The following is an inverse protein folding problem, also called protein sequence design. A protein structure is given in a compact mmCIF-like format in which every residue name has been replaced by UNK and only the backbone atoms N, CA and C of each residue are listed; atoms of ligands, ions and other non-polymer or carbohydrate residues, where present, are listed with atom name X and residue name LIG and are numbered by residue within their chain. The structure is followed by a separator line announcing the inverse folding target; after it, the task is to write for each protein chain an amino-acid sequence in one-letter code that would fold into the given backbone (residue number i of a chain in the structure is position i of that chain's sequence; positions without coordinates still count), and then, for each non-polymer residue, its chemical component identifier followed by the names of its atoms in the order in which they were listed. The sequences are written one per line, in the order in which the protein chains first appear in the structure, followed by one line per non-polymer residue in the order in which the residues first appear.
data_IF_959716474219
#
_entry.id   IF_959716474219
#
_cell.length_a   1.000
_cell.length_b   1.000
_cell.length_c   1.000
_cell.angle_alpha   90.00
_cell.angle_beta   90.00
_cell.angle_gamma   90.00
#
_symmetry.space_group_name_H-M   'P 1'
#
loop_
_entity.id
_entity.type
_entity.pdbx_description
1 polymer ?
#
# COMPACT_ATOMS: atom_id res chain seq x y z
N UNK A 1 -3.64 -20.59 -6.58
CA UNK A 1 -2.86 -19.58 -5.25
C UNK A 1 -2.97 -17.98 -6.44
N UNK A 2 -3.33 -17.23 -5.73
CA UNK A 2 -3.63 -16.26 -6.43
C UNK A 2 -2.28 -15.05 -6.06
N UNK A 3 -2.52 -14.08 -7.38
CA UNK A 3 -0.92 -13.40 -7.51
C UNK A 3 -1.75 -11.62 -7.76
N UNK A 4 -0.84 -10.86 -7.34
CA UNK A 4 -0.92 -9.61 -7.85
C UNK A 4 -0.45 -9.36 -8.91
N UNK A 5 -0.84 -8.73 -10.28
CA UNK A 5 -0.33 -7.90 -11.31
C UNK A 5 0.29 -6.43 -10.77
N UNK A 6 1.42 -5.76 -10.98
CA UNK A 6 1.69 -4.56 -11.01
C UNK A 6 1.53 -4.22 -12.47
N UNK A 7 1.14 -3.23 -12.78
CA UNK A 7 0.79 -2.71 -14.36
C UNK A 7 1.41 -1.18 -14.09
N UNK A 8 2.35 -0.92 -15.27
CA UNK A 8 2.46 0.72 -15.65
C UNK A 8 2.38 0.68 -16.85
N UNK A 9 1.92 2.21 -17.81
CA UNK A 9 1.66 2.34 -18.92
C UNK A 9 2.59 2.90 -19.53
N UNK A 10 2.49 3.91 -20.59
CA UNK A 10 3.68 4.72 -21.13
C UNK A 10 2.75 6.22 -20.85
N UNK A 11 1.77 6.37 -20.34
CA UNK A 11 0.72 7.55 -19.95
C UNK A 11 1.32 7.23 -18.34
N UNK A 12 1.79 7.50 -17.69
CA UNK A 12 2.30 7.31 -16.07
C UNK A 12 1.02 6.47 -15.53
N UNK A 13 0.24 6.17 -15.78
CA UNK A 13 -1.08 5.53 -15.05
C UNK A 13 -0.56 3.80 -14.49
N UNK A 14 -0.90 3.73 -13.31
CA UNK A 14 -0.26 2.19 -12.70
C UNK A 14 -1.65 1.50 -12.01
N UNK A 15 -1.86 0.46 -11.75
CA UNK A 15 -2.74 -0.35 -11.60
C UNK A 15 -2.65 -1.24 -11.41
N UNK A 16 -3.39 -2.59 -10.03
CA UNK A 16 -3.34 -3.60 -9.73
C UNK A 16 -3.68 -4.42 -10.10
N UNK A 17 -4.16 -5.55 -10.25
CA UNK A 17 -5.43 -6.91 -10.43
C UNK A 17 -4.60 -8.37 -9.74
N UNK A 18 -5.59 -8.74 -9.76
CA UNK A 18 -6.06 -9.99 -8.75
C UNK A 18 -5.97 -11.04 -10.01
N UNK A 19 -5.36 -12.19 -10.14
CA UNK A 19 -5.19 -13.30 -10.63
C UNK A 19 -5.07 -14.55 -10.26
N UNK A 20 -5.51 -15.27 -10.95
CA UNK A 20 -4.67 -16.94 -10.34
C UNK A 20 -3.26 -16.87 -10.94
N UNK A 21 -2.33 -17.76 -10.32
CA UNK A 21 -1.17 -18.00 -10.47
C UNK A 21 -0.60 -19.02 -11.90
N UNK A 22 -1.39 -19.47 -12.51
CA UNK A 22 -1.74 -20.27 -14.15
C UNK A 22 -2.32 -18.72 -14.97
N UNK A 23 -2.58 -17.64 -14.51
CA UNK A 23 -2.86 -16.55 -15.17
C UNK A 23 -1.90 -15.82 -16.18
N UNK A 24 -1.65 -15.46 -17.41
CA UNK A 24 -0.97 -15.45 -18.29
C UNK A 24 -1.29 -13.94 -19.44
N UNK A 25 -0.53 -13.31 -18.52
CA UNK A 25 -0.41 -11.74 -19.53
C UNK A 25 -1.12 -11.55 -21.12
N UNK A 26 -1.85 -11.41 -21.83
CA UNK A 26 -2.08 -11.33 -23.08
C UNK A 26 -1.36 -10.51 -23.62
N UNK A 27 -1.08 -10.91 -25.00
CA UNK A 27 0.07 -10.15 -26.01
C UNK A 27 -0.23 -8.88 -26.11
N UNK A 28 -1.74 -8.57 -26.30
CA UNK A 28 -2.46 -7.44 -26.51
C UNK A 28 -3.17 -6.43 -25.27
N UNK A 29 -2.16 -6.68 -23.81
CA UNK A 29 -3.06 -6.38 -22.61
C UNK A 29 -2.51 -4.75 -22.89
N UNK A 30 -3.87 -3.84 -22.72
CA UNK A 30 -3.88 -1.87 -23.04
C UNK A 30 -4.17 -1.53 -20.85
N UNK A 31 -3.62 -0.39 -21.15
CA UNK A 31 -3.91 0.02 -19.62
C UNK A 31 -5.32 0.94 -19.92
N UNK A 32 -6.22 0.58 -18.64
CA UNK A 32 -7.57 0.98 -19.05
C UNK A 32 -7.71 2.35 -19.37
N UNK A 33 -7.28 3.42 -19.99
CA UNK A 33 -7.36 4.67 -20.68
C UNK A 33 -6.88 4.03 -22.41
N UNK A 34 -6.62 3.22 -22.73
CA UNK A 34 -6.47 2.55 -24.13
C UNK A 34 -4.89 2.93 -24.73
N UNK A 35 -4.08 2.68 -23.59
CA UNK A 35 -2.45 3.16 -23.44
C UNK A 35 -1.63 2.03 -23.56
N UNK A 36 -0.13 2.29 -23.86
CA UNK A 36 0.31 0.99 -24.40
C UNK A 36 1.15 0.28 -22.80
N UNK A 37 0.96 -0.79 -22.73
CA UNK A 37 1.10 -1.05 -21.45
C UNK A 37 3.07 -1.25 -21.41
N UNK A 38 3.89 -0.68 -20.54
CA UNK A 38 5.14 -0.10 -20.80
C UNK A 38 5.82 -1.43 -19.84
N UNK A 39 4.66 -2.01 -18.78
CA UNK A 39 5.44 -2.82 -17.76
C UNK A 39 5.14 -3.72 -17.08
N UNK A 40 4.50 -4.84 -16.81
CA UNK A 40 3.92 -5.76 -15.72
C UNK A 40 4.91 -6.58 -14.82
N UNK A 41 4.57 -6.82 -13.82
CA UNK A 41 5.64 -7.44 -12.93
C UNK A 41 4.14 -8.23 -11.90
N UNK A 42 4.62 -9.81 -11.72
CA UNK A 42 4.26 -10.58 -11.18
C UNK A 42 4.34 -10.94 -10.10
N UNK A 43 3.76 -10.71 -8.77
CA UNK A 43 4.36 -11.06 -7.37
C UNK A 43 3.26 -11.97 -6.64
N UNK A 44 3.49 -13.39 -6.16
CA UNK A 44 2.49 -13.97 -5.33
C UNK A 44 2.01 -13.00 -4.32
N UNK A 45 0.96 -13.67 -3.88
CA UNK A 45 0.42 -13.36 -2.47
C UNK A 45 0.54 -13.65 -1.57
N UNK A 46 0.98 -12.99 -0.84
CA UNK A 46 1.95 -13.89 0.73
C UNK A 46 0.39 -12.73 1.32
N UNK A 47 0.05 -14.01 2.85
CA UNK A 47 -0.63 -13.65 3.55
C UNK A 47 -0.89 -12.37 4.11
N UNK A 48 0.91 -12.16 4.11
CA UNK A 48 0.67 -10.78 4.87
C UNK A 48 0.19 -9.31 4.41
N UNK A 49 -0.23 -8.82 5.56
CA UNK A 49 -1.08 -7.12 5.22
C UNK A 49 -0.17 -6.14 3.99
N UNK A 50 -0.14 -5.33 2.84
CA UNK A 50 0.70 -4.27 2.77
C UNK A 50 0.30 -3.35 3.44
N UNK A 51 1.73 -2.59 3.98
CA UNK A 51 1.95 -2.09 5.24
C UNK A 51 2.64 -0.47 4.61
N UNK A 52 1.72 0.12 4.21
CA UNK A 52 2.05 1.86 3.85
C UNK A 52 2.31 3.21 5.39
N UNK A 53 3.08 4.00 4.67
CA UNK A 53 3.04 5.02 5.35
C UNK A 53 2.75 6.67 4.64
N UNK A 54 1.65 7.15 5.37
CA UNK A 54 1.12 8.48 5.15
C UNK A 54 1.56 9.34 5.37
N UNK A 55 1.95 10.60 5.27
CA UNK A 55 2.10 11.24 5.85
C UNK A 55 0.99 12.33 6.12
N UNK A 56 1.29 13.43 7.20
CA UNK A 56 0.17 13.90 7.78
C UNK A 56 0.17 15.42 7.23
N UNK A 57 1.49 15.68 6.77
CA UNK A 57 1.29 16.85 6.14
C UNK A 57 0.45 17.71 5.93
N UNK A 58 -0.15 18.77 6.84
CA UNK A 58 -1.03 19.59 6.36
C UNK A 58 -0.04 20.88 6.17
N UNK A 59 -0.21 20.97 4.47
CA UNK A 59 0.32 22.79 3.59
C UNK A 59 -0.84 23.93 4.64
N UNK A 60 0.66 24.52 4.95
CA UNK A 60 -0.40 25.55 5.64
C UNK A 60 -0.28 26.95 4.60
N UNK A 61 -1.34 27.26 4.29
CA UNK A 61 -1.53 28.27 2.94
C UNK A 61 -1.30 29.65 3.52
N UNK A 62 -1.18 30.41 4.98
CA UNK A 62 -0.54 31.12 5.38
C UNK A 62 1.05 31.71 5.61
N UNK A 63 0.99 30.61 5.99
CA UNK A 63 2.74 30.04 6.48
C UNK A 63 3.75 29.94 5.30
N UNK A 64 2.98 29.64 4.02
CA UNK A 64 3.64 28.34 2.67
C UNK A 64 4.64 27.38 3.14
N UNK A 65 4.79 27.06 4.21
CA UNK A 65 5.15 26.36 4.86
C UNK A 65 4.48 24.89 5.29
N UNK A 66 5.26 24.14 5.08
CA UNK A 66 4.61 22.30 5.45
C UNK A 66 5.05 22.58 6.73
N UNK A 67 4.53 22.19 7.64
CA UNK A 67 4.86 21.77 9.15
C UNK A 67 5.94 20.42 9.12
N UNK A 68 7.29 20.67 9.30
CA UNK A 68 8.26 19.97 9.60
C UNK A 68 8.04 18.41 10.72
N UNK A 69 6.83 18.61 11.55
CA UNK A 69 6.49 17.28 12.23
C UNK A 69 5.59 16.28 11.11
N UNK A 70 7.03 16.08 10.63
CA UNK A 70 6.57 14.46 10.19
C UNK A 70 6.09 13.07 10.65
N UNK A 71 4.65 13.05 11.06
CA UNK A 71 3.80 12.53 11.18
C UNK A 71 3.21 11.98 10.71
N UNK A 72 3.30 10.65 10.54
CA UNK A 72 2.89 9.58 9.93
C UNK A 72 1.54 8.88 10.30
N UNK A 73 1.03 8.61 9.46
CA UNK A 73 -0.24 7.32 9.61
C UNK A 73 0.27 5.97 8.67
N UNK A 74 -0.13 5.26 9.40
CA UNK A 74 -0.04 3.57 9.12
C UNK A 74 -1.35 3.31 8.56
N UNK A 75 -0.86 2.67 7.25
CA UNK A 75 -1.91 2.18 6.59
C UNK A 75 -1.69 0.76 6.38
N UNK A 76 -2.30 -0.23 6.69
CA UNK A 76 -2.17 -1.75 6.27
C UNK A 76 -3.47 -1.99 5.63
N UNK A 77 -3.60 -2.80 4.40
CA UNK A 77 -4.00 -3.09 3.17
C UNK A 77 -4.09 -4.29 2.83
N UNK A 78 -5.51 -5.05 3.02
CA UNK A 78 -5.71 -6.51 2.88
C UNK A 78 -4.96 -6.92 1.52
N UNK A 79 -4.68 -7.46 0.90
CA UNK A 79 -4.02 -8.12 0.32
C UNK A 79 -5.03 -8.54 -0.65
N UNK A 80 -6.33 -9.37 -0.39
CA UNK A 80 -7.27 -10.19 -1.41
C UNK A 80 -8.53 -9.50 -1.49
N UNK A 81 -8.75 -8.75 -0.64
CA UNK A 81 -10.16 -7.76 -0.18
C UNK A 81 -9.97 -6.17 -0.84
N UNK A 82 -8.81 -5.83 -0.84
CA UNK A 82 -8.21 -4.40 -0.94
C UNK A 82 -8.72 -3.65 -0.16
N UNK A 83 -9.29 -4.54 1.61
CA UNK A 83 -9.53 -3.51 2.96
C UNK A 83 -8.54 -2.20 3.37
N UNK A 84 -8.95 -1.58 3.59
CA UNK A 84 -7.67 -0.74 3.87
C UNK A 84 -7.78 -0.09 5.49
N UNK A 85 -7.47 0.10 6.31
CA UNK A 85 -7.05 0.24 7.64
C UNK A 85 -5.91 1.31 7.86
N UNK A 86 -6.54 2.55 8.71
CA UNK A 86 -5.31 3.09 9.09
C UNK A 86 -5.12 3.27 10.71
N UNK A 87 -3.95 3.37 11.33
CA UNK A 87 -3.58 4.08 12.28
C UNK A 87 -4.77 5.20 13.26
N UNK A 88 -5.24 4.87 14.35
CA UNK A 88 -5.29 5.82 15.22
C UNK A 88 -4.77 7.10 15.51
N UNK A 89 -3.15 6.45 15.94
CA UNK A 89 -2.48 7.27 16.02
C UNK A 89 -1.57 7.94 14.98
N UNK A 90 -0.67 8.93 15.41
CA UNK A 90 0.21 9.64 14.36
C UNK A 90 1.89 8.88 14.88
N UNK A 91 2.65 8.72 13.75
CA UNK A 91 3.59 8.50 14.61
C UNK A 91 4.95 9.12 13.67
N UNK A 92 6.03 9.46 14.96
CA UNK A 92 7.05 9.89 13.97
C UNK A 92 7.92 8.85 12.82
N UNK A 93 8.50 8.92 11.80
CA UNK A 93 9.27 8.28 11.22
C UNK A 93 10.02 7.16 11.45
N UNK A 94 10.84 7.49 12.24
CA UNK A 94 11.34 6.41 13.41
C UNK A 94 10.92 5.59 13.47
N UNK A 95 9.32 5.60 14.46
CA UNK A 95 8.82 4.88 14.81
C UNK A 95 7.60 4.19 14.17
N UNK A 96 7.73 5.03 13.35
CA UNK A 96 6.89 3.98 12.02
C UNK A 96 7.39 3.32 11.18
N UNK A 97 8.50 3.47 11.24
CA UNK A 97 9.55 2.43 10.28
C UNK A 97 9.61 0.83 11.13
N UNK A 98 9.61 1.27 12.59
CA UNK A 98 9.61 0.34 13.31
C UNK A 98 8.60 -0.93 13.53
N UNK A 99 7.70 -0.26 13.73
CA UNK A 99 6.33 -0.65 13.63
C UNK A 99 6.43 -1.41 12.03
N UNK A 100 6.41 -0.72 10.93
CA UNK A 100 6.09 -1.54 9.66
C UNK A 100 7.36 -2.73 9.54
N UNK A 101 8.35 -2.58 10.35
CA UNK A 101 9.28 -3.70 10.06
C UNK A 101 8.37 -4.97 11.15
N UNK A 102 7.94 -4.99 12.15
CA UNK A 102 7.68 -5.61 12.89
C UNK A 102 5.98 -6.46 11.84
N UNK A 103 5.42 -5.36 11.43
CA UNK A 103 4.05 -5.80 10.83
C UNK A 103 4.19 -6.54 9.86
N UNK A 104 5.46 -6.06 9.05
CA UNK A 104 5.40 -7.50 7.53
C UNK A 104 6.20 -8.61 8.23
N UNK A 105 6.18 -9.14 9.48
CA UNK A 105 5.94 -10.33 9.88
C UNK A 105 4.59 -10.78 10.54
N UNK A 106 3.83 -10.16 10.45
CA UNK A 106 2.40 -10.70 10.94
C UNK A 106 1.43 -11.09 9.55
N UNK A 107 0.25 -11.91 9.84
CA UNK A 107 -0.96 -12.17 8.71
C UNK A 107 -1.50 -11.03 9.57
N UNK A 108 -2.81 -10.55 8.21
CA UNK A 108 -3.53 -9.34 8.41
C UNK A 108 -4.24 -9.65 9.83
N UNK A 109 -4.71 -10.75 10.69
CA UNK A 109 -5.38 -10.65 11.79
C UNK A 109 -5.22 -9.89 12.52
N UNK A 110 -3.19 -10.23 12.44
CA UNK A 110 -2.38 -10.10 14.18
C UNK A 110 -1.59 -8.53 13.41
N UNK A 111 -1.93 -8.02 12.56
CA UNK A 111 -1.51 -6.72 11.96
C UNK A 111 -2.68 -5.67 12.44
N UNK A 112 -4.06 -6.34 12.25
CA UNK A 112 -5.41 -5.16 12.87
C UNK A 112 -5.54 -5.25 14.08
N UNK A 113 -4.86 -6.40 15.08
CA UNK A 113 -4.84 -6.64 16.36
C UNK A 113 -3.91 -5.46 16.55
N UNK A 114 -3.09 -5.80 16.27
CA UNK A 114 -2.03 -4.40 16.45
C UNK A 114 -1.95 -2.84 16.26
N UNK A 115 -2.38 -2.56 15.50
CA UNK A 115 -2.79 -1.59 14.82
C UNK A 115 -4.16 -0.80 15.96
N UNK A 116 -5.11 -2.18 16.55
CA UNK A 116 -6.19 -1.57 17.16
C UNK A 116 -6.00 -1.72 19.05
N UNK A 117 -4.67 -2.58 19.09
CA UNK A 117 -4.30 -2.48 20.39
C UNK A 117 -3.44 -1.04 21.07
N UNK A 118 -3.11 -0.21 20.40
CA UNK A 118 -2.76 1.17 20.68
C UNK A 118 -3.70 2.14 21.25
N UNK A 119 -4.51 1.30 21.67
CA UNK A 119 -5.84 2.04 22.37
C UNK A 119 -5.68 2.49 23.30
N UNK A 120 -4.29 1.46 24.08
CA UNK A 120 -4.26 1.15 25.90
C UNK A 120 -3.57 2.49 26.26
#
# INVERSE_FOLDING_TARGET
MKVIWSFHCDYCVSWQEFHDDDWELPDDYYCPNGHELVTASKRLLSDKPIICLYPTNTYDPIKKQTSEDKNFWLMIQHIHTGEQVFSQNFYLLADALKIVENLHLLTWERALWYLQLKKI
#
